data_IF_754868481935
#
_entry.id   IF_754868481935
#
_cell.length_a   1.000
_cell.length_b   1.000
_cell.length_c   1.000
_cell.angle_alpha   90.00
_cell.angle_beta   90.00
_cell.angle_gamma   90.00
#
_symmetry.space_group_name_H-M   'P 1'
#
loop_
_entity.id
_entity.type
_entity.pdbx_description
1 polymer ?
#
# COMPACT_ATOMS: atom_id res chain seq x y z
N UNK A 1 -6.82 -1.11 -8.08
CA UNK A 1 -7.61 -2.28 -7.79
C UNK A 1 -8.16 -2.68 -8.95
N UNK A 2 -8.10 -3.88 -9.43
CA UNK A 2 -8.97 -4.69 -10.79
C UNK A 2 -9.24 -5.70 -10.16
N UNK A 3 -10.24 -6.56 -10.87
CA UNK A 3 -10.62 -7.48 -10.65
C UNK A 3 -9.63 -8.74 -10.73
N UNK A 4 -8.87 -8.14 -12.03
CA UNK A 4 -7.85 -9.35 -12.27
C UNK A 4 -6.86 -9.61 -11.35
N UNK A 5 -5.84 -8.24 -10.59
CA UNK A 5 -5.36 -8.26 -9.70
C UNK A 5 -5.62 -8.70 -8.60
N UNK A 6 -6.94 -9.04 -8.27
CA UNK A 6 -7.40 -9.64 -7.10
C UNK A 6 -7.28 -11.08 -7.26
N UNK A 7 -7.79 -11.78 -8.32
CA UNK A 7 -7.77 -13.39 -8.70
C UNK A 7 -6.70 -13.47 -8.59
N UNK A 8 -5.70 -12.49 -8.97
CA UNK A 8 -4.15 -12.92 -8.99
C UNK A 8 -3.96 -13.02 -7.82
N UNK A 9 -4.13 -12.09 -6.71
CA UNK A 9 -4.18 -11.99 -5.58
C UNK A 9 -4.19 -13.46 -4.41
N UNK A 10 -5.64 -13.82 -4.96
CA UNK A 10 -6.12 -15.29 -4.67
C UNK A 10 -5.76 -15.89 -4.97
N UNK A 11 -4.57 -16.31 -6.55
CA UNK A 11 -4.18 -17.83 -7.14
C UNK A 11 -3.28 -18.17 -6.07
N UNK A 12 -2.57 -16.85 -5.93
CA UNK A 12 -1.18 -16.73 -4.83
C UNK A 12 -1.41 -17.24 -3.44
N UNK A 13 -2.53 -17.36 -3.40
CA UNK A 13 -2.52 -18.11 -1.94
C UNK A 13 -2.11 -19.28 -1.46
N UNK A 14 -2.36 -19.77 -0.62
CA UNK A 14 -2.54 -21.51 -0.11
C UNK A 14 -4.13 -21.40 -0.26
N UNK A 15 -4.32 -23.10 -0.43
CA UNK A 15 -5.39 -23.38 -0.78
C UNK A 15 -6.49 -23.21 0.32
N UNK A 16 -5.81 -23.30 1.75
CA UNK A 16 -6.63 -23.05 3.00
C UNK A 16 -5.88 -21.70 3.34
N UNK A 17 -6.66 -20.56 3.73
CA UNK A 17 -6.15 -19.04 4.30
C UNK A 17 -6.62 -18.33 5.13
N UNK A 18 -6.28 -17.41 5.87
CA UNK A 18 -7.12 -16.56 6.77
C UNK A 18 -7.98 -15.39 5.77
N UNK A 19 -9.47 -15.22 5.89
CA UNK A 19 -9.86 -14.21 5.55
C UNK A 19 -8.97 -13.04 5.58
N UNK A 20 -8.46 -12.82 6.66
CA UNK A 20 -7.79 -11.36 7.30
C UNK A 20 -6.55 -11.42 6.22
N UNK A 21 -5.89 -11.98 6.10
CA UNK A 21 -4.67 -11.96 5.10
C UNK A 21 -4.73 -11.85 3.58
N UNK A 22 -6.13 -12.22 3.21
CA UNK A 22 -6.60 -11.65 2.04
C UNK A 22 -6.61 -10.21 2.29
N UNK A 23 -7.12 -10.27 3.27
CA UNK A 23 -7.73 -8.66 3.34
C UNK A 23 -6.64 -7.58 3.38
N UNK A 24 -5.77 -7.78 3.99
CA UNK A 24 -4.31 -7.36 4.49
C UNK A 24 -3.49 -7.13 3.36
N UNK A 25 -3.67 -7.95 2.25
CA UNK A 25 -2.63 -8.18 1.19
C UNK A 25 -3.59 -7.36 0.03
N UNK A 26 -4.10 -7.21 0.09
CA UNK A 26 -5.01 -6.19 -1.41
C UNK A 26 -5.02 -5.15 -0.78
N UNK A 27 -5.35 -4.55 0.67
CA UNK A 27 -4.81 -3.03 1.24
C UNK A 27 -3.47 -2.79 0.59
N UNK A 28 -2.48 -3.99 1.29
CA UNK A 28 -1.25 -3.65 0.49
C UNK A 28 -0.88 -2.95 -0.44
N UNK A 29 -1.22 -3.68 -1.67
CA UNK A 29 -1.59 -3.66 -2.50
C UNK A 29 -1.77 -2.27 -3.33
N UNK A 30 -3.10 -2.02 -2.90
CA UNK A 30 -4.03 -0.67 -3.13
C UNK A 30 -3.20 0.34 -2.65
N UNK A 31 -2.26 0.37 -1.27
CA UNK A 31 -1.67 1.30 -0.81
C UNK A 31 -0.81 1.61 -1.92
N UNK A 32 0.19 0.87 -2.54
CA UNK A 32 1.77 0.49 -3.13
C UNK A 32 1.33 1.29 -4.46
N UNK A 33 -0.05 0.90 -4.94
CA UNK A 33 0.20 1.29 -6.26
C UNK A 33 -0.82 3.04 -5.82
N UNK A 34 -1.33 3.22 -5.61
CA UNK A 34 -1.57 4.44 -4.93
C UNK A 34 -0.09 5.49 -4.49
N UNK A 35 0.64 4.81 -3.92
CA UNK A 35 1.98 5.28 -3.67
C UNK A 35 2.58 5.69 -4.87
N UNK A 36 2.79 4.65 -5.78
CA UNK A 36 3.77 4.68 -7.22
C UNK A 36 2.86 5.91 -8.01
N UNK A 37 1.18 5.70 -8.33
CA UNK A 37 0.73 7.31 -8.73
C UNK A 37 1.19 8.12 -8.54
N UNK A 38 1.37 8.35 -7.42
CA UNK A 38 1.72 9.33 -6.19
C UNK A 38 3.07 10.34 -6.93
N UNK A 39 4.07 9.44 -6.83
CA UNK A 39 5.11 9.92 -7.73
C UNK A 39 4.96 10.03 -9.11
N UNK A 40 4.48 9.38 -9.78
CA UNK A 40 4.50 9.88 -11.56
C UNK A 40 3.33 11.32 -11.74
N UNK A 41 2.79 11.63 -10.15
CA UNK A 41 2.12 13.22 -10.34
C UNK A 41 3.39 14.30 -9.95
N UNK A 42 4.46 13.52 -8.85
CA UNK A 42 5.12 14.98 -8.63
C UNK A 42 4.99 14.74 -6.90
N UNK A 43 3.58 13.90 -6.62
CA UNK A 43 3.12 13.90 -5.44
C UNK A 43 3.99 13.54 -4.16
N UNK A 44 5.40 13.74 -3.94
CA UNK A 44 6.15 13.23 -2.69
C UNK A 44 6.71 14.36 -1.86
N UNK A 45 7.42 13.54 -1.25
CA UNK A 45 7.89 14.72 0.16
C UNK A 45 9.37 14.22 0.61
N UNK A 46 10.20 15.09 0.64
CA UNK A 46 11.88 14.74 0.56
C UNK A 46 11.96 14.88 1.90
N UNK A 47 12.83 13.69 2.17
CA UNK A 47 13.21 13.45 3.59
C UNK A 47 13.42 14.05 4.63
N UNK A 48 13.82 15.26 3.62
CA UNK A 48 14.00 16.49 5.15
C UNK A 48 12.83 16.57 5.68
N UNK A 49 11.76 16.91 4.55
CA UNK A 49 10.34 17.31 5.38
C UNK A 49 9.39 16.32 6.15
N UNK A 50 9.91 15.16 5.51
CA UNK A 50 9.41 13.81 6.36
C UNK A 50 10.02 14.07 7.93
N UNK A 51 11.49 14.13 8.20
CA UNK A 51 11.66 14.19 9.68
C UNK A 51 11.29 15.41 10.53
N UNK A 52 11.22 16.92 9.54
CA UNK A 52 10.19 17.93 10.65
C UNK A 52 9.24 17.38 10.67
N UNK A 53 8.28 17.07 10.04
CA UNK A 53 7.07 16.57 10.34
C UNK A 53 6.72 15.54 11.40
N UNK A 54 7.51 14.78 11.60
CA UNK A 54 7.59 13.39 12.56
C UNK A 54 8.25 14.17 13.54
N UNK A 55 8.92 14.89 14.03
CA UNK A 55 9.38 16.04 14.88
C UNK A 55 8.20 16.81 15.77
N UNK A 56 7.56 17.21 14.24
CA UNK A 56 6.32 18.09 15.22
C UNK A 56 4.88 17.10 16.25
N UNK A 57 5.23 15.79 15.98
CA UNK A 57 4.77 14.74 16.05
C UNK A 57 4.67 14.59 18.41
N UNK A 58 5.90 15.14 18.04
CA UNK A 58 6.31 14.93 19.99
C UNK A 58 5.83 16.29 20.38
N UNK A 59 4.09 16.49 20.50
CA UNK A 59 3.89 17.39 21.37
C UNK A 59 3.32 16.32 22.20
#
# INVERSE_FOLDING_TARGET
MTKDKVLETVNALPAEFELEELIERLIFIEKVEAGAAALDRGDAVSHEDVKKLVQSWRK
#
